data_IF_770540782684
#
_entry.id   IF_770540782684
#
_cell.length_a   1.000
_cell.length_b   1.000
_cell.length_c   1.000
_cell.angle_alpha   90.00
_cell.angle_beta   90.00
_cell.angle_gamma   90.00
#
_symmetry.space_group_name_H-M   'P 1'
#
loop_
_entity.id
_entity.type
_entity.pdbx_description
1 polymer ?
#
# COMPACT_ATOMS: atom_id res chain seq x y z
N UNK A 1 -38.73 -18.27 -59.05
CA UNK A 1 -37.68 -17.39 -57.97
C UNK A 1 -36.69 -18.67 -58.61
N UNK A 2 -35.72 -18.20 -58.84
CA UNK A 2 -34.68 -18.54 -59.29
C UNK A 2 -33.70 -19.18 -58.10
N UNK A 3 -33.62 -20.92 -58.01
CA UNK A 3 -33.44 -21.69 -57.01
C UNK A 3 -31.62 -21.13 -57.08
N UNK A 4 -31.13 -20.74 -58.01
CA UNK A 4 -29.82 -20.51 -58.34
C UNK A 4 -29.25 -19.24 -57.41
N UNK A 5 -30.20 -18.52 -56.77
CA UNK A 5 -29.52 -17.55 -56.29
C UNK A 5 -29.69 -17.34 -54.59
N UNK A 6 -29.86 -19.10 -53.87
CA UNK A 6 -30.05 -19.02 -52.56
C UNK A 6 -29.07 -19.97 -52.23
N UNK A 7 -28.10 -20.58 -53.37
CA UNK A 7 -26.90 -21.29 -53.20
C UNK A 7 -25.90 -20.38 -52.94
N UNK A 8 -25.86 -19.01 -53.65
CA UNK A 8 -24.53 -18.19 -54.12
C UNK A 8 -24.65 -17.56 -52.47
N UNK A 9 -25.95 -16.64 -51.97
CA UNK A 9 -25.97 -16.04 -51.11
C UNK A 9 -25.47 -17.20 -49.87
N UNK A 10 -25.72 -18.58 -49.88
CA UNK A 10 -25.09 -19.59 -48.87
C UNK A 10 -23.71 -19.66 -48.81
N UNK A 11 -23.56 -19.84 -50.06
CA UNK A 11 -21.55 -19.71 -50.45
C UNK A 11 -21.01 -18.62 -49.73
N UNK A 12 -21.29 -17.56 -50.04
CA UNK A 12 -20.42 -16.49 -49.68
C UNK A 12 -21.09 -16.22 -47.96
N UNK A 13 -21.84 -17.01 -47.47
CA UNK A 13 -22.29 -16.55 -45.77
C UNK A 13 -21.33 -17.52 -45.64
N UNK A 14 -20.90 -18.93 -46.16
CA UNK A 14 -19.90 -19.60 -45.61
C UNK A 14 -18.81 -19.40 -45.42
N UNK A 15 -18.35 -18.55 -47.00
CA UNK A 15 -16.93 -17.86 -47.02
C UNK A 15 -16.81 -17.13 -46.11
N UNK A 16 -17.53 -16.07 -45.81
CA UNK A 16 -17.63 -15.09 -44.82
C UNK A 16 -17.11 -15.27 -43.56
N UNK A 17 -18.37 -16.44 -43.10
CA UNK A 17 -17.89 -17.32 -41.55
C UNK A 17 -16.66 -17.84 -41.92
N UNK A 18 -16.31 -18.49 -42.37
CA UNK A 18 -14.76 -18.88 -42.75
C UNK A 18 -13.69 -17.77 -42.44
N UNK A 19 -13.71 -16.45 -43.14
CA UNK A 19 -13.04 -15.58 -43.23
C UNK A 19 -13.06 -14.95 -41.55
N UNK A 20 -13.85 -14.58 -41.28
CA UNK A 20 -14.18 -14.30 -39.98
C UNK A 20 -13.24 -15.34 -38.35
N UNK A 21 -13.16 -16.92 -38.82
CA UNK A 21 -13.03 -17.51 -37.67
C UNK A 21 -11.64 -17.74 -37.97
N UNK A 22 -11.51 -17.00 -39.52
CA UNK A 22 -9.47 -17.18 -39.57
C UNK A 22 -9.33 -16.10 -38.84
N UNK A 23 -9.68 -15.16 -39.21
CA UNK A 23 -9.42 -13.73 -38.33
C UNK A 23 -9.84 -13.58 -37.12
N UNK A 24 -10.97 -14.23 -36.33
CA UNK A 24 -10.98 -14.45 -34.63
C UNK A 24 -10.00 -15.38 -34.19
N UNK A 25 -9.24 -16.55 -35.03
CA UNK A 25 -8.42 -17.02 -34.69
C UNK A 25 -6.69 -16.69 -34.23
N UNK A 26 -6.17 -16.10 -35.69
CA UNK A 26 -5.62 -14.90 -36.08
C UNK A 26 -5.42 -13.77 -34.00
N UNK A 27 -6.56 -13.40 -33.94
CA UNK A 27 -6.39 -12.28 -32.80
C UNK A 27 -6.24 -12.94 -31.82
N UNK A 28 -6.70 -14.56 -31.43
CA UNK A 28 -6.91 -14.99 -30.27
C UNK A 28 -5.33 -15.44 -29.91
N UNK A 29 -4.49 -16.02 -31.06
CA UNK A 29 -3.21 -16.80 -31.30
C UNK A 29 -2.37 -15.18 -30.70
N UNK A 30 -2.40 -14.03 -31.51
CA UNK A 30 -2.10 -12.85 -31.25
C UNK A 30 -2.04 -12.38 -29.99
N UNK A 31 -3.00 -12.94 -29.08
CA UNK A 31 -3.57 -12.16 -27.92
C UNK A 31 -2.85 -12.96 -26.92
N UNK A 32 -2.84 -14.44 -26.93
CA UNK A 32 -2.22 -15.36 -26.18
C UNK A 32 -0.29 -14.92 -26.23
N UNK A 33 -0.31 -14.47 -27.10
CA UNK A 33 1.32 -14.69 -27.50
C UNK A 33 1.80 -13.35 -27.01
N UNK A 34 0.90 -12.51 -26.52
CA UNK A 34 1.00 -11.22 -26.02
C UNK A 34 0.95 -11.35 -24.63
N UNK A 35 0.28 -11.84 -24.13
CA UNK A 35 -0.32 -12.37 -22.51
C UNK A 35 1.10 -13.09 -22.09
N UNK A 36 1.64 -13.84 -22.95
CA UNK A 36 2.80 -15.21 -22.73
C UNK A 36 3.74 -14.16 -22.50
N UNK A 37 4.28 -12.90 -23.30
CA UNK A 37 5.29 -12.12 -23.39
C UNK A 37 4.95 -11.25 -22.22
N UNK A 38 3.49 -10.83 -21.30
CA UNK A 38 3.47 -9.16 -20.94
C UNK A 38 3.88 -10.46 -19.26
N UNK A 39 3.26 -12.26 -19.51
CA UNK A 39 3.45 -12.24 -17.97
C UNK A 39 4.99 -12.69 -17.92
N UNK A 40 5.82 -13.18 -18.60
CA UNK A 40 7.45 -13.48 -18.28
C UNK A 40 7.88 -12.38 -18.20
N UNK A 41 7.92 -11.04 -19.09
CA UNK A 41 8.58 -9.97 -18.64
C UNK A 41 8.49 -9.31 -17.75
N UNK A 42 7.25 -9.52 -17.31
CA UNK A 42 6.57 -8.84 -15.73
C UNK A 42 7.26 -9.63 -14.71
N UNK A 43 7.49 -10.96 -14.58
CA UNK A 43 8.12 -12.15 -14.13
C UNK A 43 9.40 -11.86 -14.07
N UNK A 44 10.01 -11.44 -15.40
CA UNK A 44 11.80 -10.76 -15.46
C UNK A 44 12.07 -9.72 -14.33
N UNK A 45 11.22 -8.26 -14.72
CA UNK A 45 11.05 -7.31 -14.49
C UNK A 45 11.12 -7.65 -12.87
N UNK A 46 10.08 -8.35 -12.35
CA UNK A 46 10.18 -8.52 -10.89
C UNK A 46 11.34 -9.10 -10.53
N UNK A 47 11.85 -10.04 -11.18
CA UNK A 47 13.49 -11.09 -10.59
C UNK A 47 14.50 -9.51 -10.45
N UNK A 48 14.63 -8.98 -11.71
CA UNK A 48 15.40 -8.00 -11.96
C UNK A 48 15.40 -6.87 -10.88
N UNK A 49 14.03 -6.58 -10.08
CA UNK A 49 14.02 -5.84 -8.99
C UNK A 49 14.22 -6.62 -7.58
N UNK A 50 14.13 -7.53 -7.32
CA UNK A 50 14.53 -8.23 -6.09
C UNK A 50 16.24 -8.67 -6.30
N UNK A 51 16.51 -8.81 -7.98
CA UNK A 51 18.26 -8.96 -7.73
C UNK A 51 18.81 -7.54 -7.05
N UNK A 52 18.36 -6.52 -7.61
CA UNK A 52 18.83 -4.95 -7.04
C UNK A 52 18.95 -5.25 -5.57
N UNK A 53 17.72 -5.31 -5.23
CA UNK A 53 17.24 -5.43 -3.61
C UNK A 53 18.26 -5.93 -3.21
N UNK A 54 18.49 -7.26 -3.75
CA UNK A 54 19.50 -8.20 -2.62
C UNK A 54 21.03 -7.42 -2.82
N UNK A 55 21.29 -6.99 -4.39
CA UNK A 55 22.23 -6.28 -4.17
C UNK A 55 22.78 -4.61 -3.80
N UNK A 56 21.42 -4.52 -2.82
CA UNK A 56 21.74 -3.50 -1.81
C UNK A 56 21.39 -4.05 -0.57
N UNK A 57 20.94 -5.25 -0.12
CA UNK A 57 20.85 -5.91 0.55
C UNK A 57 22.74 -6.25 1.45
N UNK A 58 23.05 -6.86 0.60
CA UNK A 58 24.70 -7.31 1.08
C UNK A 58 25.74 -6.25 1.41
N UNK A 59 25.86 -5.07 0.87
CA UNK A 59 26.40 -3.80 1.06
C UNK A 59 25.95 -3.10 2.55
N UNK A 60 24.36 -3.42 2.67
CA UNK A 60 24.06 -2.60 3.65
C UNK A 60 24.36 -3.68 5.04
N UNK A 61 24.02 -5.19 4.66
CA UNK A 61 24.53 -5.89 6.10
C UNK A 61 25.65 -5.22 6.50
N UNK A 62 26.80 -5.93 5.57
CA UNK A 62 27.98 -5.45 5.58
C UNK A 62 28.53 -4.14 6.11
N UNK A 63 28.31 -3.05 5.73
CA UNK A 63 27.85 -1.63 6.35
C UNK A 63 27.30 -1.70 7.95
N UNK A 64 25.98 -2.32 8.53
CA UNK A 64 25.81 -2.98 9.63
C UNK A 64 26.90 -3.52 10.67
N UNK A 65 27.77 -4.67 9.64
CA UNK A 65 28.50 -5.45 11.04
C UNK A 65 29.88 -4.91 11.35
N UNK A 66 30.52 -4.01 10.23
CA UNK A 66 31.38 -3.03 10.37
C UNK A 66 31.20 -1.67 11.18
N UNK A 67 29.92 -1.62 11.36
CA UNK A 67 29.46 -0.48 12.15
C UNK A 67 29.48 -1.37 13.81
N UNK A 68 29.03 -2.33 13.54
CA UNK A 68 28.98 -2.92 15.17
C UNK A 68 30.62 -2.95 15.94
N UNK A 69 31.31 -3.57 14.38
CA UNK A 69 32.88 -3.83 15.06
C UNK A 69 33.63 -2.27 15.53
N UNK A 70 33.10 -1.50 14.57
CA UNK A 70 34.17 0.15 15.11
C UNK A 70 33.35 0.77 16.31
N UNK A 71 32.28 0.61 16.45
CA UNK A 71 31.60 0.66 18.04
C UNK A 71 31.63 -0.14 18.87
N UNK A 72 32.21 -1.03 19.01
CA UNK A 72 32.25 -2.40 19.89
C UNK A 72 32.39 -2.16 21.68
N UNK A 73 33.01 -0.65 22.07
CA UNK A 73 33.43 0.00 22.79
C UNK A 73 32.26 0.56 23.70
N UNK A 74 30.86 0.94 22.43
CA UNK A 74 29.98 1.79 22.72
C UNK A 74 28.59 0.61 22.72
N UNK A 75 28.03 0.59 23.87
CA UNK A 75 27.16 -0.41 23.66
C UNK A 75 25.71 -0.59 23.50
N UNK A 76 25.91 1.02 23.54
CA UNK A 76 24.22 1.61 23.15
C UNK A 76 24.08 1.33 21.73
N UNK A 77 25.61 1.90 20.57
CA UNK A 77 25.48 1.44 19.31
C UNK A 77 25.62 0.45 18.42
N UNK A 78 26.13 -0.74 19.44
CA UNK A 78 25.90 -2.10 19.37
C UNK A 78 24.24 -2.77 19.16
N UNK A 79 24.15 -2.05 20.19
CA UNK A 79 22.23 -2.46 20.59
C UNK A 79 21.59 -2.25 19.41
N UNK A 80 21.74 -0.67 18.96
CA UNK A 80 20.97 -0.75 17.42
C UNK A 80 21.22 -1.19 16.72
N UNK A 81 22.55 -1.20 16.08
CA UNK A 81 23.25 -1.66 14.94
C UNK A 81 22.49 -3.47 15.28
N UNK A 82 22.92 -3.82 15.94
CA UNK A 82 22.37 -5.69 16.47
C UNK A 82 20.97 -5.97 16.33
N UNK A 83 20.23 -4.41 16.83
CA UNK A 83 18.28 -4.78 16.65
C UNK A 83 18.07 -4.37 14.94
N UNK A 84 18.47 -4.02 14.15
CA UNK A 84 18.78 -3.93 12.69
C UNK A 84 19.45 -5.12 11.99
N UNK A 85 20.23 -5.97 12.37
CA UNK A 85 21.02 -6.67 11.53
C UNK A 85 19.67 -7.80 11.69
N UNK A 86 19.10 -8.49 12.67
CA UNK A 86 18.31 -9.81 12.21
C UNK A 86 16.69 -9.34 10.93
N UNK A 87 16.49 -8.13 10.84
CA UNK A 87 15.93 -7.49 9.99
C UNK A 87 16.18 -7.39 8.71
N UNK A 88 17.86 -7.10 8.33
CA UNK A 88 18.41 -6.93 7.45
C UNK A 88 18.59 -8.49 6.65
N UNK A 89 18.73 -9.19 7.52
CA UNK A 89 19.57 -10.74 7.03
C UNK A 89 18.01 -11.87 7.07
N UNK A 90 16.95 -11.08 7.46
CA UNK A 90 16.06 -11.96 6.65
C UNK A 90 15.20 -11.06 5.48
N UNK A 91 15.36 -10.05 4.79
CA UNK A 91 15.11 -9.55 3.78
C UNK A 91 16.18 -10.31 2.80
N UNK A 92 17.11 -10.41 3.00
CA UNK A 92 18.56 -11.32 2.11
C UNK A 92 17.90 -12.75 2.26
N UNK A 93 17.86 -13.16 3.50
CA UNK A 93 17.54 -14.58 3.19
C UNK A 93 16.17 -15.24 2.46
N UNK A 94 15.23 -14.37 2.41
CA UNK A 94 13.87 -14.52 1.90
C UNK A 94 13.91 -14.11 0.76
N UNK A 95 14.86 -12.95 0.60
CA UNK A 95 14.36 -12.37 -1.17
C UNK A 95 15.52 -13.56 -1.95
N UNK A 96 16.97 -13.80 -1.18
CA UNK A 96 17.67 -14.81 -2.06
C UNK A 96 16.65 -16.27 -2.27
N UNK A 97 16.02 -16.79 -1.07
CA UNK A 97 14.78 -17.74 -1.23
C UNK A 97 13.55 -17.63 -2.64
N UNK A 98 13.40 -16.24 -2.73
CA UNK A 98 12.04 -15.70 -3.69
C UNK A 98 12.43 -15.49 -5.24
N UNK A 99 14.36 -14.76 -5.51
CA UNK A 99 14.82 -14.98 -6.49
C UNK A 99 15.24 -16.49 -7.01
N UNK A 100 15.43 -17.27 -5.81
CA UNK A 100 15.61 -18.58 -6.40
C UNK A 100 14.68 -19.07 -7.09
N UNK A 101 13.26 -19.45 -6.23
CA UNK A 101 12.31 -19.78 -6.99
C UNK A 101 11.77 -19.50 -8.14
N UNK A 102 11.38 -18.03 -8.31
CA UNK A 102 11.40 -17.25 -9.45
C UNK A 102 12.31 -17.65 -10.41
N UNK A 103 13.49 -17.88 -10.42
CA UNK A 103 14.49 -18.27 -11.44
C UNK A 103 13.99 -19.67 -11.79
N UNK A 104 13.36 -20.69 -11.32
CA UNK A 104 13.06 -21.72 -11.50
C UNK A 104 11.55 -21.80 -11.80
N UNK A 105 11.05 -20.52 -12.18
CA UNK A 105 9.51 -20.88 -12.76
C UNK A 105 9.37 -20.95 -14.39
N UNK A 106 8.88 -22.44 -14.48
CA UNK A 106 8.58 -23.06 -15.55
C UNK A 106 7.29 -22.55 -16.06
N UNK A 107 6.93 -21.75 -16.90
CA UNK A 107 5.41 -21.19 -17.27
C UNK A 107 5.24 -22.41 -18.05
N UNK A 108 5.72 -23.40 -18.49
CA UNK A 108 4.92 -24.75 -19.60
C UNK A 108 3.80 -25.42 -18.36
N UNK A 109 4.26 -25.90 -17.10
CA UNK A 109 3.84 -26.13 -16.30
C UNK A 109 2.39 -26.40 -15.74
N UNK A 110 1.54 -26.74 -15.26
CA UNK A 110 -0.03 -26.83 -15.20
C UNK A 110 -0.44 -25.72 -14.25
N UNK A 111 -1.65 -25.03 -15.00
CA UNK A 111 -1.63 -23.87 -14.31
C UNK A 111 -1.77 -23.55 -12.78
N UNK A 112 -2.36 -24.65 -12.16
CA UNK A 112 -2.67 -24.98 -10.73
C UNK A 112 -1.28 -25.03 -9.95
N UNK A 113 -0.55 -25.81 -10.47
CA UNK A 113 0.85 -25.88 -9.64
C UNK A 113 1.77 -24.63 -9.87
N UNK A 114 1.74 -23.87 -10.70
CA UNK A 114 2.08 -22.57 -10.87
C UNK A 114 1.70 -21.78 -9.83
N UNK A 115 0.11 -21.88 -9.45
CA UNK A 115 -0.77 -20.34 -8.73
C UNK A 115 -0.07 -21.18 -7.02
N UNK A 116 -0.04 -22.46 -7.45
CA UNK A 116 0.15 -22.74 -5.72
C UNK A 116 1.78 -22.43 -5.15
N UNK A 117 2.74 -22.52 -6.32
CA UNK A 117 4.07 -22.22 -5.77
C UNK A 117 3.67 -20.74 -5.49
N UNK A 118 3.34 -20.10 -6.60
CA UNK A 118 3.45 -18.55 -6.07
C UNK A 118 2.78 -17.82 -5.21
N UNK A 119 1.57 -18.95 -4.75
CA UNK A 119 0.67 -18.59 -3.20
C UNK A 119 1.31 -18.87 -2.44
N UNK A 120 2.34 -19.67 -1.90
CA UNK A 120 3.58 -20.28 -1.04
C UNK A 120 4.50 -19.18 -0.77
N UNK A 121 4.79 -18.53 -1.96
CA UNK A 121 6.59 -17.33 -1.99
C UNK A 121 5.29 -15.97 -1.65
N UNK A 122 4.01 -15.90 -1.96
CA UNK A 122 3.79 -14.22 -1.87
C UNK A 122 3.26 -14.67 0.06
N UNK A 123 2.57 -16.23 0.38
CA UNK A 123 2.56 -15.98 1.82
C UNK A 123 3.68 -15.93 2.70
N UNK A 124 4.59 -16.07 2.23
CA UNK A 124 5.85 -16.33 2.81
C UNK A 124 6.57 -14.54 3.03
N UNK A 125 6.49 -13.70 1.63
CA UNK A 125 7.00 -12.53 1.47
C UNK A 125 5.73 -11.56 2.74
N UNK A 126 4.45 -12.16 2.29
CA UNK A 126 3.56 -11.20 3.33
C UNK A 126 4.03 -11.55 4.87
N UNK A 127 4.21 -12.80 5.05
CA UNK A 127 4.70 -12.73 7.32
C UNK A 127 5.82 -11.81 7.30
N UNK A 128 7.05 -11.95 6.14
CA UNK A 128 7.93 -10.81 6.48
C UNK A 128 7.69 -9.50 6.30
N UNK A 129 6.87 -8.58 5.11
CA UNK A 129 6.42 -7.46 5.64
C UNK A 129 5.40 -7.23 6.71
N UNK A 130 4.60 -7.99 6.86
CA UNK A 130 3.74 -7.87 8.43
C UNK A 130 5.34 -7.96 9.23
N UNK A 131 5.78 -8.47 9.54
CA UNK A 131 6.69 -8.79 10.68
C UNK A 131 7.90 -7.36 10.81
N UNK A 132 8.52 -6.65 9.91
CA UNK A 132 8.78 -5.26 8.99
C UNK A 132 8.14 -4.00 9.77
N UNK A 133 6.78 -4.51 9.04
CA UNK A 133 5.93 -3.53 9.17
C UNK A 133 5.46 -3.41 11.03
N UNK A 134 5.39 -4.30 11.86
CA UNK A 134 5.21 -4.68 13.26
C UNK A 134 6.49 -4.03 14.01
N UNK A 135 7.83 -4.09 13.52
CA UNK A 135 8.95 -3.57 13.64
C UNK A 135 9.20 -2.28 13.27
N UNK A 136 8.91 -2.19 12.35
CA UNK A 136 8.88 -0.76 11.93
C UNK A 136 8.93 0.73 12.80
N UNK A 137 8.00 1.21 13.81
CA UNK A 137 7.46 1.92 14.52
C UNK A 137 8.96 1.41 15.79
N UNK A 138 9.47 0.50 16.21
CA UNK A 138 10.37 -0.26 17.31
C UNK A 138 11.61 0.34 16.67
N UNK A 139 11.74 0.16 15.43
CA UNK A 139 13.31 -0.15 14.79
C UNK A 139 13.62 1.27 13.85
N UNK A 140 12.92 2.16 13.64
CA UNK A 140 12.94 3.78 12.99
C UNK A 140 14.07 4.52 13.25
N UNK A 141 13.70 4.60 15.01
CA UNK A 141 15.09 5.47 15.42
C UNK A 141 16.08 5.29 15.55
N UNK A 142 16.56 3.43 15.92
CA UNK A 142 17.59 2.46 15.87
C UNK A 142 18.19 2.64 14.66
N UNK A 143 17.34 2.99 13.38
CA UNK A 143 18.06 2.95 12.23
C UNK A 143 18.57 4.42 11.93
N UNK A 144 17.67 5.81 12.11
CA UNK A 144 18.38 6.86 12.26
C UNK A 144 19.48 6.98 12.35
N UNK A 145 19.45 6.45 13.78
CA UNK A 145 20.61 6.93 14.77
C UNK A 145 21.94 6.44 14.18
N UNK A 146 21.78 4.74 13.48
CA UNK A 146 23.19 4.63 13.00
C UNK A 146 22.93 4.78 11.28
N UNK A 147 21.95 5.23 11.02
CA UNK A 147 22.62 5.84 9.41
C UNK A 147 23.19 7.67 9.72
N UNK A 148 23.04 7.81 10.66
CA UNK A 148 23.22 9.16 11.00
C UNK A 148 24.94 9.44 11.69
N UNK A 149 25.06 8.47 12.69
CA UNK A 149 26.98 7.73 13.12
C UNK A 149 27.38 7.36 11.68
N UNK A 150 27.06 6.40 11.13
CA UNK A 150 27.63 6.05 10.31
C UNK A 150 28.13 6.25 9.01
N UNK A 151 27.60 7.12 8.36
CA UNK A 151 27.26 8.02 7.13
C UNK A 151 27.76 9.83 6.97
N UNK A 152 27.45 10.25 8.53
CA UNK A 152 27.73 11.78 8.40
C UNK A 152 28.81 11.76 9.91
N UNK A 153 28.79 10.71 10.82
CA UNK A 153 29.87 10.86 12.24
C UNK A 153 28.82 11.49 13.27
N UNK A 154 27.43 12.11 12.56
CA UNK A 154 26.73 12.53 14.07
C UNK A 154 26.03 11.81 14.73
N UNK A 155 26.42 12.23 16.10
CA UNK A 155 25.57 11.44 17.56
C UNK A 155 24.02 12.18 17.83
N UNK A 156 23.74 11.14 17.36
CA UNK A 156 22.07 11.10 17.20
C UNK A 156 21.44 10.87 19.38
N UNK A 157 22.38 10.19 19.92
CA UNK A 157 22.37 9.95 21.26
C UNK A 157 22.42 10.73 21.99
N UNK A 158 23.67 11.81 21.57
CA UNK A 158 23.89 12.96 22.42
C UNK A 158 23.34 14.12 22.39
N UNK A 159 22.30 14.21 21.16
CA UNK A 159 21.50 15.15 20.97
C UNK A 159 20.16 15.02 20.93
N UNK A 160 19.68 13.91 20.79
CA UNK A 160 18.12 13.88 21.40
C UNK A 160 17.85 13.72 23.31
N UNK A 161 16.74 14.18 23.41
CA UNK A 161 16.58 14.38 24.61
C UNK A 161 16.07 12.84 25.19
N UNK A 162 16.48 12.22 26.40
CA UNK A 162 16.10 10.73 26.73
C UNK A 162 15.06 10.35 26.64
N UNK A 163 13.92 11.14 26.79
CA UNK A 163 12.10 11.06 26.66
C UNK A 163 11.67 10.32 25.21
N UNK A 164 12.67 10.98 24.55
CA UNK A 164 12.55 10.63 23.31
C UNK A 164 12.83 9.10 22.74
N UNK A 165 13.60 8.90 23.20
CA UNK A 165 14.03 7.41 22.71
C UNK A 165 12.96 6.25 24.10
N UNK A 166 12.19 6.95 25.33
CA UNK A 166 11.87 5.58 26.24
C UNK A 166 10.47 6.00 25.54
N UNK A 167 9.95 6.91 24.87
CA UNK A 167 8.72 7.00 24.08
C UNK A 167 8.77 6.12 23.50
N UNK A 168 9.43 6.18 21.93
CA UNK A 168 10.03 5.34 21.15
C UNK A 168 10.11 3.82 21.61
N UNK A 169 10.42 3.68 22.21
CA UNK A 169 10.65 2.40 22.81
C UNK A 169 9.64 1.94 23.55
N UNK A 170 8.93 2.75 24.36
CA UNK A 170 7.79 1.97 24.67
C UNK A 170 6.76 1.74 24.52
N UNK A 171 6.17 2.88 22.95
CA UNK A 171 5.42 2.71 21.91
C UNK A 171 5.80 1.57 20.46
N UNK A 172 7.04 1.78 20.45
CA UNK A 172 7.12 0.20 19.81
C UNK A 172 6.94 -0.80 20.17
N UNK A 173 7.13 -1.11 21.37
CA UNK A 173 6.89 -2.51 22.02
C UNK A 173 5.17 -2.88 22.23
N UNK A 174 4.98 -1.15 22.51
CA UNK A 174 3.26 -1.63 22.55
C UNK A 174 3.11 -1.91 21.43
N UNK A 175 2.87 -1.18 20.23
CA UNK A 175 2.42 -1.75 19.01
C UNK A 175 2.97 -3.00 18.03
N UNK A 176 3.75 -3.71 18.76
CA UNK A 176 3.96 -4.86 18.01
C UNK A 176 2.85 -5.71 18.48
N UNK A 177 2.67 -6.28 20.12
CA UNK A 177 1.17 -7.46 20.37
C UNK A 177 0.07 -6.40 19.95
N UNK A 178 -0.07 -4.91 19.79
CA UNK A 178 -1.57 -4.52 18.92
C UNK A 178 -1.33 -4.74 17.52
N UNK A 179 -0.63 -4.49 16.82
CA UNK A 179 -0.75 -4.55 14.93
C UNK A 179 -1.11 -6.09 15.00
N UNK A 180 -0.29 -7.11 15.82
CA UNK A 180 -0.42 -8.68 15.81
C UNK A 180 -1.75 -9.01 16.21
N UNK A 181 -2.25 -8.26 17.20
CA UNK A 181 -3.53 -8.17 17.59
C UNK A 181 -4.69 -8.14 16.18
N UNK A 182 -4.64 -7.23 15.88
CA UNK A 182 -5.31 -6.28 15.15
C UNK A 182 -5.51 -7.58 13.52
N UNK A 183 -4.45 -7.60 13.26
CA UNK A 183 -4.24 -8.62 12.35
C UNK A 183 -4.85 -9.67 12.44
N UNK A 184 -4.85 -10.46 13.35
CA UNK A 184 -5.23 -11.75 13.97
C UNK A 184 -7.23 -11.61 14.47
N UNK A 185 -7.14 -10.60 14.59
CA UNK A 185 -8.78 -10.07 14.38
C UNK A 185 -9.09 -9.61 13.51
N UNK A 186 -8.75 -9.37 12.64
CA UNK A 186 -9.14 -9.05 10.97
C UNK A 186 -9.21 -10.43 10.33
N UNK A 187 -8.29 -11.29 10.49
CA UNK A 187 -8.52 -12.30 9.62
C UNK A 187 -9.33 -12.76 10.54
N UNK A 188 -10.06 -13.10 11.14
CA UNK A 188 -10.85 -14.04 12.14
C UNK A 188 -12.49 -13.53 11.55
N UNK A 189 -12.45 -11.98 11.71
CA UNK A 189 -14.00 -11.26 11.20
C UNK A 189 -13.68 -10.93 9.39
N UNK A 190 -12.82 -11.09 8.71
CA UNK A 190 -13.18 -11.20 7.44
C UNK A 190 -12.49 -12.43 6.75
N UNK A 191 -12.76 -13.70 7.50
CA UNK A 191 -12.72 -14.66 6.74
C UNK A 191 -14.01 -15.62 5.41
N UNK A 192 -14.66 -14.57 5.18
CA UNK A 192 -15.34 -14.75 4.07
C UNK A 192 -15.80 -13.60 3.23
N UNK A 193 -13.58 -13.41 3.40
CA UNK A 193 -13.32 -12.45 1.73
C UNK A 193 -11.90 -12.85 1.35
N UNK A 194 -11.16 -14.12 0.91
CA UNK A 194 -10.17 -14.24 0.50
C UNK A 194 -9.42 -13.25 -0.69
N UNK A 195 -10.07 -11.78 -0.97
CA UNK A 195 -9.79 -11.23 -1.98
C UNK A 195 -8.56 -10.20 -1.67
N UNK A 196 -8.95 -9.65 -0.19
CA UNK A 196 -7.81 -8.37 0.28
C UNK A 196 -6.09 -9.10 0.77
N UNK A 197 -5.94 -10.30 1.13
CA UNK A 197 -4.98 -11.10 1.56
C UNK A 197 -3.17 -10.27 0.95
N UNK A 198 -3.60 -10.24 -0.56
CA UNK A 198 -2.36 -9.49 -1.10
C UNK A 198 -2.02 -8.25 -1.05
N UNK A 199 -2.05 -7.73 0.13
CA UNK A 199 -1.71 -6.23 0.33
C UNK A 199 -0.24 -6.72 1.57
N UNK A 200 0.81 -6.14 0.74
CA UNK A 200 2.40 -6.00 1.26
C UNK A 200 3.32 -6.66 0.23
N UNK A 201 2.97 -7.48 -1.16
CA UNK A 201 3.75 -8.36 -1.68
C UNK A 201 4.52 -7.11 -2.41
N UNK A 202 4.31 -6.37 -2.64
CA UNK A 202 4.84 -5.12 -3.71
C UNK A 202 4.49 -5.15 -5.28
N UNK A 203 4.58 -3.37 -5.50
CA UNK A 203 3.80 -3.19 -7.14
C UNK A 203 4.50 -4.40 -7.78
N UNK A 204 5.65 -4.94 -8.33
CA UNK A 204 6.03 -5.60 -9.09
C UNK A 204 5.85 -7.04 -8.80
N UNK A 205 5.32 -7.47 -8.08
CA UNK A 205 4.63 -9.03 -7.43
C UNK A 205 3.31 -8.97 -7.61
N UNK A 206 2.37 -7.77 -7.32
CA UNK A 206 1.21 -7.80 -7.87
C UNK A 206 0.57 -7.52 -9.35
N UNK A 207 2.00 -6.77 -9.90
CA UNK A 207 1.88 -6.90 -11.24
C UNK A 207 1.89 -8.23 -11.88
N UNK A 208 2.82 -8.60 -11.80
CA UNK A 208 2.88 -9.98 -12.08
C UNK A 208 1.98 -11.37 -12.19
N UNK A 209 1.70 -11.21 -10.75
CA UNK A 209 0.53 -11.86 -10.61
C UNK A 209 -0.93 -11.54 -10.96
N UNK A 210 -1.46 -10.08 -11.16
CA UNK A 210 -2.03 -9.84 -12.14
C UNK A 210 -1.85 -10.38 -13.75
N UNK A 211 -1.16 -10.18 -14.05
CA UNK A 211 -0.84 -10.17 -15.63
C UNK A 211 -0.78 -12.21 -15.86
N UNK A 212 -0.26 -12.91 -14.81
CA UNK A 212 -0.71 -14.29 -14.91
C UNK A 212 -2.15 -14.96 -14.96
N UNK A 213 -2.97 -13.74 -13.90
CA UNK A 213 -4.36 -13.98 -13.89
C UNK A 213 -5.53 -13.56 -14.89
N UNK A 214 -4.86 -12.33 -15.54
CA UNK A 214 -5.61 -12.40 -17.04
C UNK A 214 -4.88 -13.20 -18.16
N UNK A 215 -4.29 -13.32 -18.05
CA UNK A 215 -3.79 -14.74 -18.83
C UNK A 215 -4.47 -16.14 -18.87
N UNK A 216 -5.05 -16.35 -17.47
CA UNK A 216 -5.53 -17.57 -17.16
C UNK A 216 -7.04 -17.30 -17.26
N UNK A 217 -7.66 -15.65 -17.01
CA UNK A 217 -8.70 -15.63 -17.36
C UNK A 217 -9.24 -15.23 -19.04
N UNK A 218 -8.25 -14.97 -19.48
CA UNK A 218 -8.30 -15.10 -20.95
C UNK A 218 -8.43 -16.76 -21.44
N UNK A 219 -7.76 -17.60 -21.17
CA UNK A 219 -7.45 -18.71 -21.56
C UNK A 219 -9.04 -19.35 -21.17
N UNK A 220 -9.60 -19.10 -19.95
CA UNK A 220 -11.02 -19.74 -19.78
C UNK A 220 -12.21 -19.54 -20.66
N UNK A 221 -11.92 -17.63 -20.80
CA UNK A 221 -13.32 -17.51 -21.45
C UNK A 221 -12.96 -17.76 -22.86
N UNK A 222 -11.99 -17.53 -23.48
CA UNK A 222 -11.80 -18.06 -25.24
C UNK A 222 -11.86 -19.58 -25.38
N UNK A 223 -11.72 -20.11 -24.42
CA UNK A 223 -12.17 -21.81 -23.97
C UNK A 223 -13.68 -21.65 -24.42
N UNK A 224 -14.34 -20.53 -23.86
CA UNK A 224 -16.25 -20.59 -23.62
C UNK A 224 -16.82 -19.55 -24.92
N UNK A 225 -16.01 -18.63 -25.13
CA UNK A 225 -16.52 -17.47 -25.99
C UNK A 225 -15.21 -16.24 -26.22
N UNK A 226 -14.52 -17.06 -27.60
CA UNK A 226 -13.06 -16.02 -27.74
C UNK A 226 -13.45 -14.65 -28.07
N UNK A 227 -14.80 -13.76 -28.93
CA UNK A 227 -15.19 -12.31 -29.01
C UNK A 227 -15.19 -11.82 -27.96
N UNK A 228 -16.09 -12.59 -26.84
CA UNK A 228 -16.69 -12.18 -25.41
C UNK A 228 -14.82 -11.72 -24.24
N UNK A 229 -14.02 -12.75 -24.85
CA UNK A 229 -12.90 -12.64 -24.61
C UNK A 229 -11.74 -11.16 -24.70
N UNK A 230 -11.79 -11.38 -26.01
CA UNK A 230 -11.43 -10.29 -26.74
C UNK A 230 -11.93 -8.71 -26.03
N UNK A 231 -13.18 -8.36 -25.87
CA UNK A 231 -13.80 -7.41 -25.87
C UNK A 231 -13.53 -7.38 -24.30
N UNK A 232 -13.28 -8.30 -23.45
CA UNK A 232 -12.91 -7.68 -22.14
C UNK A 232 -11.31 -7.57 -21.64
N UNK A 233 -10.28 -7.48 -22.71
CA UNK A 233 -9.39 -6.88 -22.22
C UNK A 233 -9.41 -5.84 -22.63
N UNK A 234 -10.23 -4.73 -23.67
CA UNK A 234 -10.01 -3.31 -24.17
C UNK A 234 -10.28 -1.99 -22.97
N UNK A 235 -9.94 -2.05 -21.78
CA UNK A 235 -10.18 -0.25 -20.92
C UNK A 235 -10.47 0.54 -22.35
N UNK A 236 -11.96 1.17 -21.97
CA UNK A 236 -12.66 2.36 -22.44
C UNK A 236 -11.34 3.20 -22.42
N UNK A 237 -10.99 4.33 -23.44
CA UNK A 237 -10.16 5.57 -23.30
C UNK A 237 -10.58 6.32 -21.61
N UNK A 238 -12.05 6.50 -21.62
CA UNK A 238 -12.75 7.50 -20.61
C UNK A 238 -12.36 7.35 -19.25
N UNK A 239 -12.22 5.63 -18.99
CA UNK A 239 -11.34 4.94 -17.73
C UNK A 239 -9.95 5.05 -18.14
N UNK A 240 -9.51 5.19 -18.57
CA UNK A 240 -7.65 5.21 -18.59
C UNK A 240 -7.30 6.66 -18.30
N UNK A 241 -8.17 6.97 -18.80
CA UNK A 241 -7.29 9.03 -18.58
C UNK A 241 -7.60 9.28 -17.06
N UNK A 242 -9.37 8.68 -16.38
CA UNK A 242 -9.84 8.78 -15.06
C UNK A 242 -8.79 8.09 -14.57
N UNK A 243 -8.01 6.95 -14.21
CA UNK A 243 -7.57 6.28 -13.48
C UNK A 243 -6.25 7.03 -13.53
N UNK A 244 -5.85 7.61 -14.82
CA UNK A 244 -4.39 7.81 -14.80
C UNK A 244 -4.58 9.74 -14.00
N UNK A 245 -5.65 10.47 -14.00
CA UNK A 245 -6.02 11.50 -13.35
C UNK A 245 -5.85 11.37 -11.89
N UNK A 246 -6.35 9.86 -11.48
CA UNK A 246 -6.86 9.73 -9.84
C UNK A 246 -5.28 9.15 -9.09
N UNK A 247 -4.23 8.54 -10.42
CA UNK A 247 -2.96 8.03 -9.91
C UNK A 247 -2.22 9.31 -9.14
N UNK A 248 -1.85 10.34 -9.98
CA UNK A 248 -1.63 11.72 -9.83
C UNK A 248 -2.33 12.07 -9.13
N UNK A 249 -2.92 12.09 -8.51
CA UNK A 249 -3.41 13.00 -6.92
C UNK A 249 -3.38 12.14 -5.54
N UNK A 250 -3.76 10.70 -6.21
CA UNK A 250 -2.86 9.95 -5.01
C UNK A 250 -1.53 10.24 -4.44
N UNK A 251 -0.35 10.31 -5.66
CA UNK A 251 0.73 10.51 -5.13
C UNK A 251 0.86 12.00 -4.84
N UNK A 252 0.40 12.95 -4.98
CA UNK A 252 0.22 14.25 -4.33
C UNK A 252 0.03 13.83 -2.82
N UNK A 253 -1.10 13.38 -2.32
CA UNK A 253 -1.73 13.37 -1.09
C UNK A 253 -0.59 12.19 -0.24
N UNK A 254 -0.12 11.40 -0.93
CA UNK A 254 1.21 10.60 -0.09
C UNK A 254 2.22 11.79 -0.28
N UNK A 255 2.37 11.72 -0.80
CA UNK A 255 3.69 12.96 -1.10
C UNK A 255 3.89 13.87 0.36
N UNK A 256 2.98 14.54 0.41
CA UNK A 256 2.02 15.63 1.28
C UNK A 256 2.18 14.78 2.95
N UNK A 257 1.87 13.71 2.86
CA UNK A 257 1.84 13.06 4.45
C UNK A 257 2.95 12.62 4.67
N UNK A 258 3.82 12.52 4.19
CA UNK A 258 4.95 11.95 3.59
C UNK A 258 5.85 13.17 4.60
N UNK A 259 5.74 14.10 3.93
CA UNK A 259 6.36 15.96 3.81
C UNK A 259 5.94 16.17 6.13
N UNK A 260 4.70 16.53 5.75
CA UNK A 260 3.81 16.30 7.36
C UNK A 260 4.48 15.31 8.48
N UNK A 261 4.67 13.62 7.79
CA UNK A 261 4.99 12.91 9.10
C UNK A 261 7.05 12.94 8.97
N UNK A 262 8.01 13.66 8.32
CA UNK A 262 8.97 13.91 8.25
C UNK A 262 9.55 15.50 9.03
N UNK A 263 8.49 16.87 8.97
CA UNK A 263 8.23 17.66 9.88
C UNK A 263 8.10 17.56 11.05
N UNK A 264 7.16 16.70 11.54
CA UNK A 264 6.85 16.53 12.89
C UNK A 264 7.75 15.35 13.81
N UNK A 265 8.31 14.51 12.78
CA UNK A 265 9.28 13.93 13.20
C UNK A 265 10.35 14.92 13.61
N UNK A 266 10.73 15.83 12.65
CA UNK A 266 11.76 17.25 13.29
C UNK A 266 10.99 17.90 14.73
N UNK A 267 10.25 18.04 14.38
CA UNK A 267 9.52 18.99 15.17
C UNK A 267 9.74 17.93 17.09
N UNK A 268 8.98 17.10 17.05
CA UNK A 268 9.51 16.14 18.48
C UNK A 268 10.84 15.83 18.56
N UNK A 269 11.61 15.47 17.86
CA UNK A 269 13.20 15.34 18.27
C UNK A 269 13.66 16.99 18.85
N UNK A 270 13.12 17.77 18.15
CA UNK A 270 13.83 19.41 18.90
C UNK A 270 13.31 19.96 20.36
N UNK A 271 12.14 19.34 20.41
CA UNK A 271 10.96 19.65 21.79
C UNK A 271 11.15 18.41 22.53
N UNK A 272 11.93 17.66 22.52
CA UNK A 272 12.40 16.53 23.46
C UNK A 272 12.20 16.61 24.79
N UNK A 273 11.51 15.88 25.77
CA UNK A 273 11.36 16.11 27.28
C UNK A 273 10.18 16.91 27.65
N UNK A 274 9.37 17.44 26.73
CA UNK A 274 8.17 18.43 26.89
C UNK A 274 7.26 17.41 26.52
N UNK A 275 6.48 16.56 27.26
CA UNK A 275 5.23 16.03 26.80
C UNK A 275 3.78 16.64 26.24
N UNK A 276 3.56 17.70 26.41
CA UNK A 276 3.16 18.85 25.77
C UNK A 276 3.05 18.89 24.54
N UNK A 277 4.28 18.59 23.95
CA UNK A 277 5.08 18.49 22.50
C UNK A 277 5.06 17.37 21.96
N UNK A 278 5.18 16.16 22.62
CA UNK A 278 5.48 14.76 22.04
C UNK A 278 4.14 14.02 21.82
N UNK A 279 3.28 14.62 22.77
CA UNK A 279 2.01 13.33 22.67
C UNK A 279 1.24 13.99 21.46
N UNK A 280 1.00 15.43 21.05
CA UNK A 280 0.34 15.90 20.06
C UNK A 280 1.04 15.24 18.98
N UNK A 281 2.42 15.61 18.79
CA UNK A 281 3.17 15.14 17.58
C UNK A 281 2.50 14.02 17.37
N UNK A 282 3.08 13.19 18.20
CA UNK A 282 2.80 11.33 18.08
C UNK A 282 1.52 11.04 17.76
N UNK A 283 0.49 11.84 17.89
CA UNK A 283 -0.49 11.22 17.47
C UNK A 283 -1.28 12.01 16.04
N UNK A 284 -0.85 13.19 15.67
CA UNK A 284 -0.65 13.68 14.85
C UNK A 284 -0.22 13.27 13.10
N UNK A 285 1.51 12.34 13.35
CA UNK A 285 1.86 11.06 12.58
C UNK A 285 0.88 10.20 12.70
N UNK A 286 0.42 9.79 13.92
CA UNK A 286 -0.28 8.43 13.44
C UNK A 286 -1.68 8.91 12.40
N UNK A 287 -2.27 9.91 12.62
CA UNK A 287 -2.90 10.46 11.64
C UNK A 287 -2.64 10.39 10.27
N UNK A 288 -1.20 10.73 9.78
CA UNK A 288 -1.12 10.99 8.88
C UNK A 288 -0.66 9.72 8.16
N UNK A 289 -0.02 8.61 8.91
CA UNK A 289 0.10 7.50 8.57
C UNK A 289 -1.20 6.50 8.29
N UNK A 290 -2.52 7.06 8.90
CA UNK A 290 -3.73 6.28 8.75
C UNK A 290 -4.21 6.45 7.46
N UNK A 291 -4.23 8.17 6.77
CA UNK A 291 -4.67 8.49 5.31
C UNK A 291 -3.54 8.05 4.54
N UNK A 292 -2.07 8.19 4.74
CA UNK A 292 -1.19 7.64 3.81
C UNK A 292 -1.50 6.03 3.32
N UNK A 293 -1.42 5.15 4.08
CA UNK A 293 -1.88 3.99 4.11
C UNK A 293 -2.71 3.02 2.81
N UNK A 294 -4.24 3.53 3.23
CA UNK A 294 -4.81 3.23 2.38
C UNK A 294 -4.88 4.35 1.16
N UNK A 295 -4.29 5.22 1.45
CA UNK A 295 -4.13 6.14 -0.13
C UNK A 295 -3.02 5.26 -0.67
N UNK A 296 -1.78 4.66 -0.58
CA UNK A 296 -0.98 3.69 -1.15
C UNK A 296 -1.81 2.50 -1.68
N UNK A 297 -2.32 1.96 -0.41
CA UNK A 297 -3.46 0.77 -1.19
C UNK A 297 -4.16 1.14 -2.16
N UNK A 298 -5.00 2.39 -2.81
CA UNK A 298 -5.72 2.58 -3.96
C UNK A 298 -4.86 2.99 -4.75
N UNK A 299 -3.87 3.46 -4.82
CA UNK A 299 -2.93 3.39 -5.94
C UNK A 299 -2.49 2.21 -6.26
N UNK A 300 -2.11 1.38 -5.60
CA UNK A 300 -1.56 0.02 -5.75
C UNK A 300 -2.56 -0.55 -6.85
N UNK A 301 -3.77 -0.92 -6.13
CA UNK A 301 -4.79 -1.67 -6.56
C UNK A 301 -4.86 -0.93 -8.26
N UNK A 302 -5.09 0.09 -8.56
CA UNK A 302 -5.08 1.18 -9.97
C UNK A 302 -4.18 0.78 -10.67
N UNK A 303 -2.83 0.07 -9.97
CA UNK A 303 -1.46 0.32 -10.77
C UNK A 303 -1.66 -1.45 -11.29
N UNK A 304 -2.65 -2.55 -10.72
CA UNK A 304 -3.14 -3.52 -11.76
C UNK A 304 -2.71 -3.72 -13.07
N UNK A 305 -2.51 -4.61 -14.01
CA UNK A 305 -2.47 -4.62 -15.27
C UNK A 305 -4.03 -4.45 -16.14
N UNK A 306 -3.66 -4.12 -17.39
CA UNK A 306 -5.23 -4.28 -17.91
C UNK A 306 -5.38 -5.40 -17.74
N UNK A 307 -6.68 -6.36 -17.90
CA UNK A 307 -7.14 -7.70 -17.93
C UNK A 307 -8.52 -7.66 -17.56
N UNK A 308 -8.73 -8.35 -16.55
CA UNK A 308 -10.62 -8.77 -16.76
C UNK A 308 -11.02 -7.15 -15.86
N UNK A 309 -11.92 -6.42 -16.37
CA UNK A 309 -12.58 -5.63 -16.16
C UNK A 309 -13.33 -5.94 -14.38
N UNK A 310 -13.70 -6.91 -14.57
CA UNK A 310 -14.38 -7.37 -13.37
C UNK A 310 -13.67 -7.08 -11.86
N UNK A 311 -12.54 -7.84 -12.22
CA UNK A 311 -11.23 -8.11 -11.59
C UNK A 311 -10.58 -6.68 -11.02
N UNK A 312 -10.42 -5.64 -11.67
CA UNK A 312 -10.38 -4.54 -11.62
C UNK A 312 -11.27 -3.60 -10.61
N UNK A 313 -12.11 -3.60 -11.00
CA UNK A 313 -13.04 -2.99 -10.62
C UNK A 313 -13.79 -3.47 -9.19
N UNK A 314 -13.67 -4.76 -8.51
CA UNK A 314 -13.57 -5.52 -7.48
C UNK A 314 -12.93 -5.06 -6.77
N UNK A 315 -11.31 -4.91 -7.11
CA UNK A 315 -10.36 -4.29 -6.37
C UNK A 315 -10.40 -2.47 -6.03
N UNK A 316 -10.93 -2.25 -7.17
CA UNK A 316 -11.12 -0.81 -6.74
C UNK A 316 -12.20 -0.63 -6.15
N UNK A 317 -12.90 -1.14 -6.10
CA UNK A 317 -14.59 -0.92 -5.14
C UNK A 317 -13.47 -1.35 -3.62
N UNK A 318 -12.78 -2.53 -3.60
CA UNK A 318 -12.50 -2.86 -2.11
C UNK A 318 -11.76 -1.47 -1.41
N UNK A 319 -10.49 -1.20 -2.46
CA UNK A 319 -9.57 -0.01 -2.38
C UNK A 319 -10.08 1.17 -1.35
N UNK A 320 -11.29 1.81 -2.65
CA UNK A 320 -12.35 2.91 -2.17
C UNK A 320 -13.04 2.35 -0.67
N UNK A 321 -13.47 1.46 -0.81
CA UNK A 321 -14.19 0.91 0.79
C UNK A 321 -13.33 1.54 1.82
N UNK A 322 -12.04 0.43 1.67
CA UNK A 322 -10.96 0.80 2.60
C UNK A 322 -10.67 1.69 3.03
N UNK A 323 -10.67 3.05 2.00
CA UNK A 323 -9.86 4.43 1.94
C UNK A 323 -11.23 5.44 2.59
N UNK A 324 -12.46 5.00 2.43
CA UNK A 324 -13.56 5.77 3.15
C UNK A 324 -13.73 5.58 4.35
N UNK A 325 -13.18 3.89 5.28
CA UNK A 325 -13.80 4.34 6.45
C UNK A 325 -11.97 4.63 7.39
N UNK A 326 -10.94 5.04 6.62
CA UNK A 326 -10.06 5.68 7.43
C UNK A 326 -10.27 7.24 6.74
N UNK A 327 -10.59 7.48 6.11
CA UNK A 327 -11.45 9.34 6.21
C UNK A 327 -12.46 9.40 7.06
N UNK A 328 -13.15 8.67 7.02
CA UNK A 328 -14.22 8.81 8.15
C UNK A 328 -13.77 8.39 9.67
N UNK A 329 -12.85 7.75 9.74
CA UNK A 329 -12.01 7.84 10.91
C UNK A 329 -11.43 9.16 11.29
N UNK A 330 -10.82 10.10 10.05
CA UNK A 330 -10.04 11.22 10.12
C UNK A 330 -10.87 12.13 10.54
N UNK A 331 -12.78 12.34 9.97
CA UNK A 331 -13.38 13.11 10.02
C UNK A 331 -14.09 13.08 12.07
N UNK A 332 -13.77 11.90 12.15
CA UNK A 332 -14.42 11.41 13.75
C UNK A 332 -13.20 11.98 14.36
N UNK A 333 -11.83 11.66 13.85
CA UNK A 333 -10.99 12.32 15.11
C UNK A 333 -10.53 13.75 14.82
N UNK A 334 -11.08 14.63 13.60
CA UNK A 334 -10.81 15.64 13.73
C UNK A 334 -10.87 16.66 14.92
N UNK A 335 -12.20 16.88 16.01
CA UNK A 335 -12.09 17.68 16.87
C UNK A 335 -11.12 17.22 17.68
N UNK A 336 -10.26 16.48 18.17
CA UNK A 336 -8.74 16.05 18.72
C UNK A 336 -7.80 16.56 17.68
N UNK A 337 -7.84 16.12 16.49
CA UNK A 337 -6.62 16.39 16.21
C UNK A 337 -6.36 17.91 15.62
N UNK A 338 -7.23 18.96 15.66
CA UNK A 338 -7.78 20.26 15.27
C UNK A 338 -6.38 21.05 16.71
N UNK A 339 -6.81 21.08 17.91
CA UNK A 339 -6.20 21.60 18.84
C UNK A 339 -4.82 21.18 19.13
N UNK A 340 -4.27 19.94 18.88
CA UNK A 340 -2.90 19.29 18.58
C UNK A 340 -1.93 19.89 17.40
N UNK A 341 -2.72 20.40 16.52
CA UNK A 341 -2.29 20.56 15.36
C UNK A 341 -2.19 21.97 15.47
N UNK A 342 -2.76 22.96 16.49
CA UNK A 342 -2.74 24.30 16.77
C UNK A 342 -1.81 24.27 17.66
N UNK A 343 -1.45 23.34 18.33
CA UNK A 343 0.11 23.27 19.49
C UNK A 343 0.88 23.20 18.51
N UNK A 344 1.23 21.94 18.26
CA UNK A 344 2.53 22.01 17.09
C UNK A 344 2.58 23.16 16.26
N UNK A 345 1.70 23.79 15.32
CA UNK A 345 2.45 25.07 14.65
C UNK A 345 2.27 26.02 15.00
N UNK A 346 1.82 26.41 16.42
CA UNK A 346 1.86 27.77 17.41
C UNK A 346 3.33 27.58 17.85
N UNK A 347 3.54 26.38 18.39
CA UNK A 347 5.35 25.99 18.73
C UNK A 347 5.99 26.34 17.81
N UNK A 348 5.92 25.38 16.64
CA UNK A 348 6.83 25.53 15.52
C UNK A 348 7.05 26.90 15.04
N UNK A 349 5.87 27.76 14.12
CA UNK A 349 5.90 28.69 13.50
C UNK A 349 5.90 30.09 14.70
N UNK A 350 5.38 29.87 15.54
CA UNK A 350 5.79 31.15 16.60
C UNK A 350 5.93 31.18 17.59
N UNK A 351 6.93 29.99 18.21
CA UNK A 351 7.86 30.00 19.30
C UNK A 351 6.86 29.81 20.57
N UNK A 352 4.70 29.65 20.34
CA UNK A 352 3.93 29.61 21.58
C UNK A 352 4.01 28.74 21.92
N UNK A 353 4.00 28.28 22.89
CA UNK A 353 3.21 27.15 23.59
C UNK A 353 1.86 27.36 24.07
N UNK A 354 1.28 26.71 23.34
CA UNK A 354 -0.67 27.54 23.38
C UNK A 354 -1.36 26.97 24.78
N UNK A 355 -0.91 25.69 25.00
CA UNK A 355 -1.40 24.61 26.30
C UNK A 355 -0.50 25.79 27.24
N UNK A 356 0.60 25.85 27.46
CA UNK A 356 0.94 26.33 28.64
C UNK A 356 0.59 27.59 28.59
N UNK A 357 -0.04 28.29 27.80
CA UNK A 357 -1.23 29.68 27.45
C UNK A 357 -2.43 29.58 27.80
N UNK A 358 -2.98 28.86 27.71
CA UNK A 358 -4.43 28.19 28.29
C UNK A 358 -4.26 28.00 29.71
N UNK A 359 -2.97 27.10 30.32
CA UNK A 359 -2.79 26.93 31.60
C UNK A 359 -3.46 25.58 31.46
N UNK A 360 -3.42 24.60 32.57
CA UNK A 360 -3.43 23.13 32.79
C UNK A 360 -4.98 22.71 32.56
N UNK A 361 -5.08 23.50 33.51
CA UNK A 361 -7.03 23.34 33.36
C UNK A 361 -7.59 23.25 31.98
N UNK A 362 -7.54 24.79 31.43
CA UNK A 362 -8.15 24.90 30.18
C UNK A 362 -7.59 24.16 28.98
N UNK A 363 -6.29 23.71 28.94
CA UNK A 363 -6.02 22.89 28.10
C UNK A 363 -6.81 21.72 28.03
N UNK A 364 -6.36 21.02 29.68
CA UNK A 364 -7.29 19.68 29.91
C UNK A 364 -8.31 19.60 29.43
N UNK A 365 -9.05 20.57 29.87
CA UNK A 365 -11.21 20.86 29.33
C UNK A 365 -11.11 20.92 27.92
N UNK A 366 -10.04 21.34 26.98
CA UNK A 366 -10.35 21.52 25.99
C UNK A 366 -10.05 20.33 25.09
N UNK A 367 -9.21 19.55 25.41
CA UNK A 367 -8.77 18.03 25.13
C UNK A 367 -9.71 16.81 25.65
N UNK A 368 -10.56 17.30 26.98
CA UNK A 368 -11.40 16.40 27.21
C UNK A 368 -12.57 16.99 26.50
N UNK A 369 -13.06 17.95 26.57
CA UNK A 369 -14.36 17.90 25.31
C UNK A 369 -14.43 17.53 24.20
N UNK A 370 -12.66 18.10 23.31
CA UNK A 370 -12.42 17.10 21.95
C UNK A 370 -12.53 16.29 21.83
N UNK A 371 -12.28 14.97 23.10
CA UNK A 371 -12.51 13.70 22.90
C UNK A 371 -13.48 13.35 23.07
N UNK A 372 -14.79 13.75 24.35
CA UNK A 372 -16.29 13.56 24.48
C UNK A 372 -16.64 14.06 22.98
N UNK A 373 -16.50 15.14 22.01
CA UNK A 373 -17.17 15.18 20.95
C UNK A 373 -16.52 13.98 20.04
N UNK A 374 -15.57 13.16 19.60
CA UNK A 374 -14.70 12.39 19.22
C UNK A 374 -15.27 11.30 19.49
N UNK A 375 -15.71 11.13 20.39
CA UNK A 375 -16.33 9.87 21.44
C UNK A 375 -17.71 9.43 20.55
N UNK A 376 -18.92 10.83 20.99
CA UNK A 376 -19.99 11.28 20.70
C UNK A 376 -20.65 11.08 19.36
N UNK A 377 -19.24 11.22 18.05
CA UNK A 377 -19.12 11.07 16.97
C UNK A 377 -18.54 10.03 16.48
N UNK A 378 -17.61 9.05 17.35
CA UNK A 378 -17.85 7.57 16.98
C UNK A 378 -18.76 6.96 17.17
N UNK A 379 -19.90 6.89 17.87
CA UNK A 379 -20.70 6.04 18.78
C UNK A 379 -22.32 6.65 18.19
N UNK A 380 -22.27 8.02 17.43
CA UNK A 380 -23.50 8.44 16.44
C UNK A 380 -23.35 8.11 14.93
N UNK A 381 -21.80 8.19 14.69
CA UNK A 381 -21.70 7.89 13.24
C UNK A 381 -21.55 6.85 12.42
N UNK A 382 -22.05 5.60 13.24
CA UNK A 382 -21.59 4.51 13.05
C UNK A 382 -23.04 4.23 11.49
N UNK A 383 -24.25 4.97 11.44
CA UNK A 383 -25.84 5.52 11.14
C UNK A 383 -25.89 6.46 9.86
N UNK A 384 -24.77 7.55 10.05
CA UNK A 384 -25.67 8.68 9.52
C UNK A 384 -24.53 8.83 8.19
N UNK A 385 -25.47 9.57 7.19
CA UNK A 385 -24.84 10.15 5.95
C UNK A 385 -24.31 11.28 5.52
N UNK A 386 -24.41 11.95 7.10
CA UNK A 386 -23.76 13.46 6.52
C UNK A 386 -22.33 13.01 6.58
N UNK A 387 -21.58 12.24 7.37
CA UNK A 387 -20.31 11.48 7.94
C UNK A 387 -19.71 11.29 6.63
N UNK A 388 -20.51 10.73 5.86
CA UNK A 388 -19.73 10.23 4.58
C UNK A 388 -19.62 11.37 3.39
N UNK A 389 -20.71 12.38 3.76
CA UNK A 389 -20.64 13.41 2.54
C UNK A 389 -19.40 14.28 2.65
N UNK A 390 -19.23 14.30 4.12
CA UNK A 390 -17.97 15.12 5.31
C UNK A 390 -16.53 14.19 4.61
N UNK A 391 -16.37 13.07 4.58
CA UNK A 391 -15.25 12.40 4.77
C UNK A 391 -15.41 12.51 3.11
N UNK A 392 -16.25 12.45 2.18
CA UNK A 392 -16.20 12.36 0.74
C UNK A 392 -15.80 13.91 0.53
N UNK A 393 -16.26 14.79 1.22
CA UNK A 393 -15.88 15.87 0.92
C UNK A 393 -14.00 16.60 1.36
N UNK A 394 -13.72 16.10 2.35
CA UNK A 394 -12.29 16.33 2.66
C UNK A 394 -11.38 15.34 1.86
N UNK A 395 -11.83 14.08 1.72
CA UNK A 395 -11.20 13.39 0.95
C UNK A 395 -11.50 13.84 -0.83
N UNK A 396 -12.52 14.57 -1.03
CA UNK A 396 -12.86 15.07 -2.18
C UNK A 396 -12.07 15.02 -3.13
N UNK A 397 -10.72 15.08 -3.18
CA UNK A 397 -9.84 15.21 -4.21
C UNK A 397 -9.37 13.79 -4.86
N UNK A 398 -10.35 12.83 -4.50
CA UNK A 398 -9.60 11.37 -4.58
C UNK A 398 -10.72 10.20 -4.22
N UNK A 399 -11.59 10.61 -3.66
CA UNK A 399 -12.39 10.00 -3.17
C UNK A 399 -13.89 9.83 -4.34
N UNK A 400 -14.32 11.32 -4.42
CA UNK A 400 -15.69 11.58 -5.32
C UNK A 400 -14.97 11.31 -6.92
N UNK A 401 -13.54 11.59 -6.91
CA UNK A 401 -12.90 11.23 -8.39
C UNK A 401 -12.98 9.65 -8.85
N UNK A 402 -13.27 8.83 -7.72
CA UNK A 402 -12.80 7.24 -7.52
C UNK A 402 -14.46 6.69 -7.83
N UNK A 403 -15.61 7.57 -7.51
CA UNK A 403 -16.63 7.16 -7.09
C UNK A 403 -17.38 7.56 -8.83
N UNK A 404 -16.68 9.24 -9.26
CA UNK A 404 -17.38 9.40 -10.63
C UNK A 404 -16.87 8.43 -11.45
N UNK A 405 -15.17 7.74 -11.12
CA UNK A 405 -14.57 7.30 -12.35
C UNK A 405 -15.88 5.58 -11.83
N UNK A 406 -16.15 5.05 -10.94
CA UNK A 406 -17.46 3.85 -11.20
C UNK A 406 -18.38 3.75 -12.09
N UNK A 407 -19.11 5.11 -11.28
CA UNK A 407 -20.21 5.67 -12.31
C UNK A 407 -19.88 6.05 -14.07
N UNK A 408 -18.79 6.43 -14.48
CA UNK A 408 -18.56 6.38 -15.67
C UNK A 408 -17.96 5.03 -16.24
N UNK A 409 -18.11 4.01 -15.31
CA UNK A 409 -17.79 2.42 -16.08
C UNK A 409 -19.23 2.01 -15.91
N UNK A 410 -19.99 2.22 -15.09
CA UNK A 410 -21.53 1.34 -14.94
C UNK A 410 -22.54 2.06 -16.50
N UNK A 411 -21.93 3.69 -17.23
CA UNK A 411 -22.43 4.18 -18.18
C UNK A 411 -21.64 3.83 -19.47
N UNK A 412 -20.57 3.12 -19.20
CA UNK A 412 -20.08 2.45 -20.64
C UNK A 412 -20.54 0.85 -20.92
#
# INVERSE_FOLDING_TARGET
>A
MNTFDFDNLRARWSEQGRALDERLGLDIAAVRARLDRSTASAFRRHRGWLLLGLALAVPMILGLLVFIALHWGQWAWVLMGAALLPLAMSELTVGVAEWRALRNLDFETAAVELQQRLDFLEARRQRQTRAVLSCSVLLWLPLLAVLLKGLFGGDLLHGLHPSVWWVNLGLGLIFIPISLGAAAWWRHHRAVGARLQHIGSGDSWTRARAELTARLSFERAAADDAEVALAAQMLPEVVRVAICALRRRLLLGILICATGLILIGLFNAVHGGTPQFILPGVLINLALVAQMAPSIQLRLALNAAPGDQTALRVRFESALQLRRRFAVGGVISLPLLLPLLAQVLGSAALGMDLFTMLGAYASGGVLTMAAGVTLALATRMRRSSMVHQCADALSGFSLASGEMLLRRWEGV
#
